data_IF_683283354145
#
_entry.id   IF_683283354145
#
_cell.length_a   1.000
_cell.length_b   1.000
_cell.length_c   1.000
_cell.angle_alpha   90.00
_cell.angle_beta   90.00
_cell.angle_gamma   90.00
#
_symmetry.space_group_name_H-M   'P 1'
#
loop_
_entity.id
_entity.type
_entity.pdbx_description
1 polymer ?
#
# COMPACT_ATOMS: atom_id res chain seq x y z
N UNK A 1 42.44 -6.09 -11.02
CA UNK A 1 40.84 -5.76 -10.23
C UNK A 1 40.05 -6.92 -10.95
N UNK A 2 39.48 -7.97 -10.36
CA UNK A 2 38.22 -8.74 -10.66
C UNK A 2 37.27 -7.59 -11.05
N UNK A 3 36.79 -7.48 -12.40
CA UNK A 3 35.70 -6.99 -12.45
C UNK A 3 34.44 -7.32 -11.88
N UNK A 4 33.86 -6.90 -11.14
CA UNK A 4 32.58 -7.40 -10.71
C UNK A 4 31.33 -7.42 -11.79
N UNK A 5 31.52 -8.13 -13.02
CA UNK A 5 30.71 -8.15 -13.58
C UNK A 5 29.34 -8.52 -13.05
N UNK A 6 28.10 -7.68 -12.89
CA UNK A 6 26.75 -8.16 -12.47
C UNK A 6 26.39 -9.24 -13.03
N UNK A 7 26.30 -10.17 -12.21
CA UNK A 7 25.76 -11.68 -12.83
C UNK A 7 24.04 -11.04 -13.57
N UNK A 8 23.92 -10.68 -14.84
CA UNK A 8 22.76 -10.32 -15.83
C UNK A 8 22.12 -11.41 -15.71
N UNK A 9 20.92 -11.56 -15.01
CA UNK A 9 19.69 -12.58 -15.65
C UNK A 9 19.01 -11.79 -16.72
N UNK A 10 18.93 -12.32 -17.76
CA UNK A 10 17.32 -12.18 -18.97
C UNK A 10 16.49 -12.68 -18.35
N UNK A 11 15.41 -11.95 -18.51
CA UNK A 11 14.00 -12.13 -18.27
C UNK A 11 13.12 -11.96 -19.55
N UNK A 12 12.45 -12.87 -20.15
CA UNK A 12 11.87 -12.92 -21.37
C UNK A 12 10.01 -13.15 -20.72
N UNK A 13 8.97 -12.55 -20.98
CA UNK A 13 7.45 -12.38 -20.77
C UNK A 13 6.90 -12.28 -22.15
N UNK A 14 5.63 -13.04 -22.30
CA UNK A 14 4.96 -12.45 -23.10
C UNK A 14 3.94 -11.64 -22.58
N UNK A 15 3.24 -10.86 -23.67
CA UNK A 15 2.36 -10.23 -23.09
C UNK A 15 1.65 -9.65 -24.68
N UNK A 16 0.39 -9.03 -24.63
CA UNK A 16 -0.11 -8.72 -25.71
C UNK A 16 0.79 -7.29 -26.73
N UNK A 17 0.32 -7.69 -27.60
CA UNK A 17 1.25 -6.06 -28.47
C UNK A 17 0.62 -4.56 -27.78
N UNK A 18 -0.74 -4.47 -28.29
CA UNK A 18 -1.73 -3.33 -27.79
C UNK A 18 -1.02 -3.12 -26.07
N UNK A 19 -1.27 -4.08 -25.29
CA UNK A 19 -0.35 -3.73 -23.75
C UNK A 19 0.99 -3.18 -23.82
N UNK A 20 1.63 -3.74 -24.81
CA UNK A 20 3.37 -3.32 -24.41
C UNK A 20 3.24 -2.17 -25.40
N UNK A 21 2.78 -1.82 -26.19
CA UNK A 21 3.05 -0.48 -26.94
C UNK A 21 2.49 0.80 -25.67
N UNK A 22 0.97 0.51 -25.21
CA UNK A 22 0.29 1.28 -24.33
C UNK A 22 1.52 1.80 -23.09
N UNK A 23 2.22 0.95 -22.59
CA UNK A 23 2.86 0.86 -21.21
C UNK A 23 4.33 1.58 -21.71
N UNK A 24 4.48 1.56 -22.43
CA UNK A 24 6.31 1.82 -23.27
C UNK A 24 6.00 3.63 -23.59
N UNK A 25 4.68 3.49 -24.21
CA UNK A 25 4.26 5.20 -24.27
C UNK A 25 4.11 6.28 -22.72
N UNK A 26 3.77 5.38 -21.83
CA UNK A 26 3.19 5.92 -20.65
C UNK A 26 4.67 5.79 -19.56
N UNK A 27 5.23 4.84 -20.03
CA UNK A 27 6.62 4.84 -19.38
C UNK A 27 7.69 6.33 -19.82
N UNK A 28 7.48 6.06 -20.99
CA UNK A 28 8.07 7.09 -21.84
C UNK A 28 8.01 8.00 -21.91
N UNK A 29 6.75 8.77 -21.70
CA UNK A 29 6.41 10.47 -20.65
C UNK A 29 6.64 10.74 -19.17
N UNK A 30 7.55 9.74 -18.47
CA UNK A 30 8.00 9.73 -17.53
C UNK A 30 9.82 9.74 -17.46
N UNK A 31 10.12 9.38 -18.66
CA UNK A 31 11.68 8.76 -19.18
C UNK A 31 12.22 7.77 -18.55
N UNK A 32 10.89 7.45 -18.40
CA UNK A 32 11.45 5.47 -18.02
C UNK A 32 11.21 4.51 -19.17
N UNK A 33 12.23 3.74 -19.21
CA UNK A 33 12.24 2.29 -20.04
C UNK A 33 11.37 0.92 -19.57
N UNK A 34 11.43 0.09 -20.18
CA UNK A 34 10.45 -1.02 -19.47
C UNK A 34 11.46 -1.79 -18.84
N UNK A 35 12.53 -1.91 -18.50
CA UNK A 35 13.38 -2.63 -18.21
C UNK A 35 13.82 -2.05 -17.24
N UNK A 36 13.70 -0.75 -17.02
CA UNK A 36 13.92 0.09 -15.39
C UNK A 36 12.61 -0.20 -15.04
N UNK A 37 11.20 -0.08 -15.14
CA UNK A 37 10.18 -0.43 -14.69
C UNK A 37 9.92 -1.32 -14.33
N UNK A 38 10.40 -2.46 -15.01
CA UNK A 38 10.41 -3.97 -14.37
C UNK A 38 11.55 -4.59 -13.18
N UNK A 39 12.72 -3.85 -13.55
CA UNK A 39 13.48 -3.85 -12.41
C UNK A 39 13.16 -3.24 -11.20
N UNK A 40 12.31 -1.69 -11.09
CA UNK A 40 11.87 -1.29 -9.73
C UNK A 40 10.57 -1.88 -9.38
N UNK A 41 9.92 -2.55 -9.87
CA UNK A 41 8.70 -3.44 -9.81
C UNK A 41 9.53 -4.66 -8.97
N UNK A 42 10.40 -5.53 -9.78
CA UNK A 42 11.13 -6.69 -8.75
C UNK A 42 11.66 -6.15 -7.41
N UNK A 43 12.46 -4.68 -7.41
CA UNK A 43 13.17 -4.96 -6.64
C UNK A 43 11.88 -4.09 -5.10
N UNK A 44 11.05 -3.63 -5.02
CA UNK A 44 9.45 -3.77 -4.62
C UNK A 44 8.91 -4.61 -4.14
N UNK A 45 8.87 -5.67 -4.91
CA UNK A 45 8.34 -7.37 -4.22
C UNK A 45 9.73 -7.65 -3.04
N UNK A 46 10.84 -7.68 -3.89
CA UNK A 46 11.75 -8.62 -2.90
C UNK A 46 12.23 -7.34 -0.97
N UNK A 47 11.41 -6.05 -2.01
CA UNK A 47 12.03 -5.09 -0.26
C UNK A 47 10.45 -5.10 0.76
N UNK A 48 9.22 -5.61 -0.12
CA UNK A 48 8.10 -5.76 0.81
C UNK A 48 7.83 -6.79 0.49
N UNK A 49 8.24 -8.12 0.14
CA UNK A 49 7.81 -9.43 0.58
C UNK A 49 6.77 -9.78 0.19
N UNK A 50 5.79 -8.59 -0.79
CA UNK A 50 4.27 -8.60 -1.27
C UNK A 50 4.12 -7.83 -2.80
N UNK A 51 3.43 -8.17 -3.25
CA UNK A 51 2.75 -7.48 -4.58
C UNK A 51 2.85 -6.03 -4.47
N UNK A 52 3.16 -5.21 -5.35
CA UNK A 52 3.68 -3.96 -5.32
C UNK A 52 2.20 -3.09 -6.52
N UNK A 53 1.00 -3.76 -5.85
CA UNK A 53 -0.20 -3.55 -6.46
C UNK A 53 -1.12 -3.22 -5.73
N UNK A 54 -1.60 -1.92 -6.27
CA UNK A 54 -2.56 -1.10 -5.30
C UNK A 54 -4.14 -1.83 -5.65
N UNK A 55 -4.73 -2.82 -5.63
CA UNK A 55 -6.02 -3.38 -5.85
C UNK A 55 -6.99 -1.80 -5.45
N UNK A 56 -6.43 -1.07 -4.50
CA UNK A 56 -7.80 -0.25 -3.77
C UNK A 56 -8.04 0.67 -5.46
N UNK A 57 -9.50 1.08 -5.24
CA UNK A 57 -10.12 1.72 -5.98
C UNK A 57 -10.12 3.00 -5.64
N UNK A 58 -10.27 4.27 -6.65
CA UNK A 58 -9.91 5.29 -6.36
C UNK A 58 -10.91 6.04 -5.15
N UNK A 59 -11.60 5.54 -4.88
CA UNK A 59 -12.79 5.69 -3.96
C UNK A 59 -12.77 5.32 -2.78
N UNK A 60 -12.07 3.55 -2.50
CA UNK A 60 -11.51 3.39 -1.47
C UNK A 60 -10.79 4.06 -0.82
N UNK A 61 -9.11 4.55 -1.97
CA UNK A 61 -8.29 5.56 -1.42
C UNK A 61 -8.28 6.82 -0.72
N UNK A 62 -9.66 7.67 -1.69
CA UNK A 62 -10.03 9.01 -1.23
C UNK A 62 -11.10 8.18 0.34
N UNK A 63 -11.70 7.36 0.31
CA UNK A 63 -12.13 6.95 1.80
C UNK A 63 -11.18 6.95 2.97
N UNK A 64 -10.39 6.19 2.93
CA UNK A 64 -8.96 6.37 3.56
C UNK A 64 -8.70 7.30 4.01
N UNK A 65 -7.78 8.01 2.80
CA UNK A 65 -7.02 9.52 3.29
C UNK A 65 -8.23 10.24 3.86
N UNK A 66 -9.45 10.37 3.77
CA UNK A 66 -10.54 11.28 4.77
C UNK A 66 -10.55 10.58 6.25
N UNK A 67 -10.46 9.10 6.31
CA UNK A 67 -10.12 8.46 7.31
C UNK A 67 -9.41 8.87 8.40
N UNK A 68 -8.07 8.82 8.19
CA UNK A 68 -6.30 8.95 7.74
C UNK A 68 -7.15 10.82 8.81
N UNK A 69 -6.87 11.44 8.11
CA UNK A 69 -7.60 12.84 8.32
C UNK A 69 -8.54 13.47 9.54
N UNK A 70 -9.60 12.90 9.27
CA UNK A 70 -10.58 12.66 10.45
C UNK A 70 -10.34 12.89 11.83
N UNK A 71 -9.20 11.28 12.03
CA UNK A 71 -8.49 11.01 13.16
C UNK A 71 -7.05 11.57 13.73
N UNK A 72 -6.75 12.13 12.45
CA UNK A 72 -5.64 12.75 12.61
C UNK A 72 -5.91 13.82 13.48
N UNK A 73 -6.94 14.85 12.96
CA UNK A 73 -7.51 16.36 13.51
C UNK A 73 -8.37 15.89 15.02
N UNK A 74 -8.76 14.60 15.17
CA UNK A 74 -9.43 14.63 16.72
C UNK A 74 -7.97 14.23 17.37
N UNK A 75 -7.04 13.58 17.02
CA UNK A 75 -6.05 13.39 17.69
C UNK A 75 -5.69 14.48 18.19
N UNK A 76 -4.79 15.32 17.00
CA UNK A 76 -4.59 17.06 17.78
C UNK A 76 -5.20 17.73 18.53
N UNK A 77 -7.09 17.65 18.40
CA UNK A 77 -7.61 18.09 19.17
C UNK A 77 -7.22 17.70 20.75
N UNK A 78 -7.73 16.34 20.84
CA UNK A 78 -6.98 15.39 22.03
C UNK A 78 -5.62 15.96 22.56
N UNK A 79 -4.46 16.09 22.01
CA UNK A 79 -3.39 16.84 22.13
C UNK A 79 -3.55 18.09 22.77
N UNK A 80 -4.39 18.95 22.14
CA UNK A 80 -4.26 20.14 22.37
C UNK A 80 -5.25 20.25 23.53
N UNK A 81 -6.25 19.40 24.23
CA UNK A 81 -7.21 19.67 25.49
C UNK A 81 -6.31 18.81 26.61
N UNK A 82 -5.04 18.07 26.26
CA UNK A 82 -4.00 17.94 27.22
C UNK A 82 -4.39 16.63 27.75
N UNK A 83 -4.93 15.52 27.06
CA UNK A 83 -5.16 14.23 27.29
C UNK A 83 -3.83 13.81 26.70
N UNK A 84 -2.88 13.37 27.73
CA UNK A 84 -1.97 12.65 27.32
C UNK A 84 -1.90 10.93 27.18
N UNK A 85 -1.63 10.21 26.13
CA UNK A 85 -1.50 8.96 25.97
C UNK A 85 -1.68 7.88 26.82
N UNK A 86 -2.49 6.95 26.68
CA UNK A 86 -2.46 5.35 27.64
C UNK A 86 -1.26 4.93 27.42
N UNK A 87 -0.58 4.30 28.70
CA UNK A 87 0.38 3.73 29.00
C UNK A 87 0.37 2.51 28.37
N UNK A 88 1.14 1.90 27.94
CA UNK A 88 1.23 0.35 27.91
C UNK A 88 0.72 -0.60 28.19
N UNK A 89 0.91 -0.72 29.85
CA UNK A 89 -0.17 -1.73 30.93
C UNK A 89 -1.86 -1.23 30.77
N UNK A 90 -1.89 0.07 30.16
CA UNK A 90 -3.62 0.89 30.23
C UNK A 90 -4.22 0.06 28.95
N UNK A 91 -3.22 0.21 28.01
CA UNK A 91 -3.52 -0.11 26.60
C UNK A 91 -3.67 -2.18 26.80
N UNK A 92 -3.37 -2.91 26.77
CA UNK A 92 -3.03 -4.41 27.29
C UNK A 92 -4.71 -4.65 28.06
N UNK A 93 -4.61 -4.04 28.91
CA UNK A 93 -5.86 -4.21 29.70
C UNK A 93 -7.22 -4.02 29.35
N UNK A 94 -6.98 -3.36 28.30
CA UNK A 94 -8.48 -2.45 27.35
C UNK A 94 -8.53 -3.67 25.98
N UNK A 95 -7.64 -4.79 25.86
CA UNK A 95 -8.01 -6.25 25.01
C UNK A 95 -8.14 -6.56 25.63
N UNK A 96 -7.54 -7.43 26.98
CA UNK A 96 -7.67 -8.31 27.75
C UNK A 96 -9.12 -8.39 28.27
N UNK A 97 -10.00 -7.39 28.46
CA UNK A 97 -10.88 -7.56 29.62
C UNK A 97 -12.79 -7.60 28.17
N UNK A 98 -12.43 -7.43 26.85
CA UNK A 98 -13.25 -7.08 25.94
C UNK A 98 -13.12 -8.62 24.89
N UNK A 99 -13.81 -10.03 25.20
CA UNK A 99 -13.99 -10.72 24.57
C UNK A 99 -14.56 -9.63 23.09
N UNK A 100 -13.20 -9.99 22.10
CA UNK A 100 -13.85 -9.14 20.86
C UNK A 100 -14.80 -9.78 20.26
N UNK A 101 -15.99 -9.18 20.54
CA UNK A 101 -17.10 -8.29 19.62
C UNK A 101 -16.10 -7.83 18.36
N UNK A 102 -15.67 -8.58 18.19
CA UNK A 102 -15.42 -8.27 16.14
C UNK A 102 -16.84 -7.86 15.29
N UNK A 103 -16.95 -6.65 15.77
CA UNK A 103 -18.06 -6.17 14.96
C UNK A 103 -17.92 -6.08 13.56
N UNK A 104 -19.01 -7.77 13.18
CA UNK A 104 -19.20 -7.93 11.60
C UNK A 104 -19.00 -5.84 11.17
N UNK A 105 -18.23 -6.17 9.89
CA UNK A 105 -18.65 -4.72 9.11
C UNK A 105 -19.70 -4.67 8.56
N UNK A 106 -20.35 -3.60 8.96
CA UNK A 106 -21.95 -3.08 9.01
C UNK A 106 -21.86 -3.86 8.15
N UNK A 107 -23.41 -4.51 7.37
CA UNK A 107 -24.06 -5.68 6.71
C UNK A 107 -24.37 -4.41 5.08
N UNK A 108 -23.85 -3.19 4.73
CA UNK A 108 -23.93 -2.65 3.91
C UNK A 108 -23.15 -2.57 2.80
N UNK A 109 -21.86 -3.54 2.97
CA UNK A 109 -21.08 -4.32 1.86
C UNK A 109 -21.74 -5.02 1.31
N UNK A 110 -23.43 -4.85 0.36
CA UNK A 110 -23.47 -6.06 -0.66
C UNK A 110 -22.29 -5.87 -1.55
N UNK A 111 -21.53 -6.63 -1.67
CA UNK A 111 -20.92 -7.08 -3.50
C UNK A 111 -22.25 -7.74 -3.86
N UNK A 112 -22.69 -6.85 -5.18
CA UNK A 112 -23.79 -7.14 -6.18
C UNK A 112 -23.09 -6.50 -7.26
N UNK A 113 -22.59 -7.08 -8.34
CA UNK A 113 -22.32 -7.14 -9.44
C UNK A 113 -22.11 -5.52 -10.20
#
# INVERSE_FOLDING_TARGET
MPSMTEKNDRIAFRTNKALKEKATAILANNQLDLSTALNMFLGKIVAEETLPLDFRTDQMKAAELNYIEKHLDAAIARRKKGIRGYSLESFEKLFDDHDLIVAEAPADYTLND
#
